data_IF_700704035732
#
_entry.id   IF_700704035732
#
_cell.length_a   1.000
_cell.length_b   1.000
_cell.length_c   1.000
_cell.angle_alpha   90.00
_cell.angle_beta   90.00
_cell.angle_gamma   90.00
#
_symmetry.space_group_name_H-M   'P 1'
#
loop_
_entity.id
_entity.type
_entity.pdbx_description
1 polymer ?
#
# COMPACT_ATOMS: atom_id res chain seq x y z
N UNK A 1 -70.47 39.77 7.21
CA UNK A 1 -69.37 39.70 7.20
C UNK A 1 -68.61 41.48 7.57
N UNK A 2 -68.42 40.94 8.66
CA UNK A 2 -67.42 42.90 9.50
C UNK A 2 -66.17 43.00 9.22
N UNK A 3 -66.31 44.49 8.63
CA UNK A 3 -65.44 44.85 9.47
C UNK A 3 -64.17 44.93 9.86
N UNK A 4 -63.66 45.66 8.52
CA UNK A 4 -62.22 46.51 9.03
C UNK A 4 -62.70 47.37 9.72
N UNK A 5 -62.99 47.76 10.71
CA UNK A 5 -63.31 48.91 11.78
C UNK A 5 -62.29 49.86 12.29
N UNK A 6 -61.49 49.91 12.09
CA UNK A 6 -59.84 51.03 12.31
C UNK A 6 -58.99 50.67 11.81
N UNK A 7 -58.42 51.74 11.22
CA UNK A 7 -56.92 51.69 10.51
C UNK A 7 -55.76 50.98 11.37
N UNK A 8 -56.32 50.91 13.09
CA UNK A 8 -55.24 50.50 14.16
C UNK A 8 -55.23 48.84 13.76
N UNK A 9 -56.22 48.29 13.09
CA UNK A 9 -56.00 46.88 13.37
C UNK A 9 -55.25 46.31 12.17
N UNK A 10 -54.51 46.96 11.37
CA UNK A 10 -53.53 46.74 10.06
C UNK A 10 -52.47 47.00 11.00
N UNK A 11 -51.00 45.51 10.97
CA UNK A 11 -50.06 45.41 11.01
C UNK A 11 -48.94 46.70 10.35
N UNK A 12 -49.38 47.82 10.43
CA UNK A 12 -48.65 49.11 9.61
C UNK A 12 -47.26 49.25 10.27
N UNK A 13 -46.49 49.79 9.18
CA UNK A 13 -45.27 50.28 9.88
C UNK A 13 -45.57 51.84 10.05
N UNK A 14 -44.43 52.57 11.00
CA UNK A 14 -45.62 53.64 11.33
C UNK A 14 -45.37 54.85 10.41
N UNK A 15 -44.85 54.67 8.98
CA UNK A 15 -44.41 55.06 7.67
C UNK A 15 -45.86 54.92 7.21
N UNK A 16 -45.98 54.05 6.97
CA UNK A 16 -47.45 53.02 6.46
C UNK A 16 -48.98 53.88 6.91
N UNK A 17 -48.67 54.01 7.89
CA UNK A 17 -49.43 54.30 9.67
C UNK A 17 -49.75 56.20 9.30
N UNK A 18 -48.67 56.44 9.22
CA UNK A 18 -48.62 57.91 8.92
C UNK A 18 -49.31 58.66 7.37
N UNK A 19 -49.03 57.66 6.64
CA UNK A 19 -49.74 57.45 4.97
C UNK A 19 -50.92 57.21 5.49
N UNK A 20 -51.58 56.57 5.94
CA UNK A 20 -53.02 56.27 5.79
C UNK A 20 -53.88 57.41 7.25
N UNK A 21 -52.82 57.61 7.97
CA UNK A 21 -53.61 58.48 8.71
C UNK A 21 -53.63 60.14 7.92
N UNK A 22 -52.99 60.72 7.69
CA UNK A 22 -53.02 61.70 6.78
C UNK A 22 -54.41 62.09 5.88
N UNK A 23 -55.14 63.05 6.11
CA UNK A 23 -56.18 63.25 5.36
C UNK A 23 -55.71 63.54 3.65
N UNK A 24 -54.53 63.87 3.56
CA UNK A 24 -54.59 64.52 2.40
C UNK A 24 -54.13 63.32 1.35
N UNK A 25 -53.62 61.99 2.00
CA UNK A 25 -53.40 61.01 0.92
C UNK A 25 -54.57 59.85 1.66
N UNK A 26 -55.61 60.04 1.63
CA UNK A 26 -56.87 59.22 1.94
C UNK A 26 -57.37 59.27 0.68
N UNK A 27 -57.64 59.88 -0.23
CA UNK A 27 -58.84 60.23 -1.12
C UNK A 27 -57.62 60.79 -2.75
N UNK A 28 -57.55 59.88 -3.78
CA UNK A 28 -57.27 60.16 -4.94
C UNK A 28 -58.36 61.15 -5.71
N UNK A 29 -57.39 62.33 -6.10
CA UNK A 29 -58.27 63.38 -6.81
C UNK A 29 -59.37 62.82 -8.30
N UNK A 30 -58.27 61.58 -8.70
CA UNK A 30 -59.21 61.28 -9.94
C UNK A 30 -60.15 59.68 -9.36
N UNK A 31 -60.32 59.18 -8.56
CA UNK A 31 -60.49 57.86 -7.68
C UNK A 31 -60.20 58.10 -6.21
N UNK A 32 -61.72 58.70 -6.04
CA UNK A 32 -61.67 59.08 -4.44
C UNK A 32 -61.75 58.15 -3.44
N UNK A 33 -62.19 56.93 -3.85
CA UNK A 33 -62.76 55.79 -2.93
C UNK A 33 -61.17 55.26 -2.47
N UNK A 34 -60.22 55.10 -3.48
CA UNK A 34 -58.82 55.13 -3.09
C UNK A 34 -57.75 55.84 -2.34
N UNK A 35 -56.99 55.07 -2.19
CA UNK A 35 -55.74 56.04 -1.19
C UNK A 35 -54.85 56.24 -2.36
N UNK A 36 -53.72 57.35 -2.00
CA UNK A 36 -52.40 57.28 -2.77
C UNK A 36 -51.39 56.45 -1.97
N UNK A 37 -50.35 56.42 -3.46
CA UNK A 37 -49.32 55.22 -2.79
C UNK A 37 -48.01 55.61 -3.35
N UNK A 38 -48.60 56.42 -4.27
CA UNK A 38 -47.26 57.39 -5.35
C UNK A 38 -47.22 58.54 -5.81
N UNK A 39 -46.15 59.14 -6.13
CA UNK A 39 -46.08 60.26 -6.92
C UNK A 39 -45.69 60.23 -8.27
N UNK A 40 -46.00 60.47 -9.38
CA UNK A 40 -45.87 60.79 -10.58
C UNK A 40 -44.34 61.49 -10.30
N UNK A 41 -43.26 61.13 -11.51
CA UNK A 41 -42.77 62.23 -11.58
C UNK A 41 -42.52 62.70 -13.11
N UNK A 42 -43.65 62.11 -13.60
CA UNK A 42 -43.55 62.94 -15.57
C UNK A 42 -43.98 64.68 -15.14
N UNK A 43 -43.05 64.98 -15.72
CA UNK A 43 -43.13 66.85 -15.88
C UNK A 43 -43.92 67.02 -16.01
N UNK A 44 -44.84 66.33 -17.16
CA UNK A 44 -46.20 66.70 -18.07
C UNK A 44 -47.31 66.19 -17.35
N UNK A 45 -47.82 65.32 -16.37
CA UNK A 45 -48.48 65.07 -16.03
C UNK A 45 -49.22 66.01 -15.00
N UNK A 46 -50.71 66.37 -15.23
CA UNK A 46 -51.61 67.49 -14.76
C UNK A 46 -52.02 66.88 -13.57
N UNK A 47 -51.38 65.42 -12.91
CA UNK A 47 -51.64 64.89 -11.66
C UNK A 47 -50.36 63.79 -11.00
N UNK A 48 -50.13 64.89 -9.95
CA UNK A 48 -48.81 64.30 -9.42
C UNK A 48 -48.59 62.99 -8.68
N UNK A 49 -50.25 62.95 -7.98
CA UNK A 49 -50.27 61.96 -7.09
C UNK A 49 -51.35 60.96 -7.28
N UNK A 50 -50.74 59.53 -7.04
CA UNK A 50 -51.29 58.30 -7.79
C UNK A 50 -51.67 57.36 -6.56
N UNK A 51 -52.95 56.68 -7.03
CA UNK A 51 -53.32 55.16 -6.31
C UNK A 51 -52.98 54.15 -7.48
N UNK A 52 -52.83 53.19 -6.85
CA UNK A 52 -53.28 51.97 -7.37
C UNK A 52 -54.09 51.87 -9.16
N UNK A 53 -54.65 52.21 -9.33
CA UNK A 53 -55.78 52.30 -10.05
C UNK A 53 -54.87 53.21 -10.96
N UNK A 54 -54.72 54.38 -10.63
CA UNK A 54 -54.07 55.50 -11.73
C UNK A 54 -52.71 54.81 -11.88
N UNK A 55 -52.22 54.05 -11.28
CA UNK A 55 -51.27 53.28 -11.78
C UNK A 55 -51.46 52.17 -12.69
N UNK A 56 -52.97 51.24 -12.77
CA UNK A 56 -52.99 50.52 -13.85
C UNK A 56 -53.72 50.89 -15.03
N UNK A 57 -53.78 52.08 -14.96
CA UNK A 57 -54.59 52.95 -16.27
C UNK A 57 -53.05 53.33 -17.03
N UNK A 58 -52.04 53.82 -16.12
CA UNK A 58 -50.93 54.15 -16.72
C UNK A 58 -49.87 53.82 -16.42
N UNK A 59 -49.11 51.86 -16.65
CA UNK A 59 -48.38 51.16 -16.18
C UNK A 59 -46.76 51.51 -16.14
N UNK A 60 -46.27 52.17 -17.31
CA UNK A 60 -45.42 52.67 -17.86
C UNK A 60 -44.60 53.86 -17.26
N UNK A 61 -45.67 54.67 -16.23
CA UNK A 61 -45.21 55.82 -15.78
C UNK A 61 -44.20 56.23 -14.81
N UNK A 62 -43.20 56.90 -14.77
CA UNK A 62 -42.07 57.45 -14.06
C UNK A 62 -43.31 57.34 -12.55
N UNK A 63 -42.91 56.65 -11.31
CA UNK A 63 -43.41 56.60 -10.27
C UNK A 63 -42.73 56.27 -9.13
N UNK A 64 -43.28 57.40 -7.93
CA UNK A 64 -42.23 56.98 -6.83
C UNK A 64 -42.63 56.44 -5.46
N UNK A 65 -42.66 55.54 -4.86
CA UNK A 65 -42.99 54.89 -3.78
C UNK A 65 -43.34 55.92 -2.71
N UNK A 66 -44.52 56.71 -2.12
CA UNK A 66 -44.13 57.01 -0.99
C UNK A 66 -43.96 56.56 0.26
N UNK A 67 -44.16 55.34 0.62
CA UNK A 67 -43.42 54.58 1.58
C UNK A 67 -42.48 54.62 1.72
N UNK A 68 -41.67 54.47 0.42
CA UNK A 68 -40.31 54.53 0.25
C UNK A 68 -39.41 55.41 0.57
N UNK A 69 -40.30 56.25 0.20
CA UNK A 69 -39.50 58.32 0.17
C UNK A 69 -39.61 58.42 1.50
N UNK A 70 -40.50 57.74 2.83
CA UNK A 70 -39.80 58.47 4.30
C UNK A 70 -39.48 57.11 5.07
N UNK A 71 -39.47 55.52 3.98
CA UNK A 71 -38.32 54.78 5.16
C UNK A 71 -36.97 54.83 4.80
N UNK A 72 -36.80 55.47 3.57
CA UNK A 72 -35.52 55.02 3.10
C UNK A 72 -34.35 56.41 3.78
N UNK A 73 -33.00 56.26 3.95
CA UNK A 73 -32.03 56.87 4.35
C UNK A 73 -31.41 57.88 3.06
N UNK A 74 -30.16 58.67 4.06
CA UNK A 74 -29.55 59.63 3.14
C UNK A 74 -28.84 58.62 2.14
N UNK A 75 -28.92 57.40 2.41
CA UNK A 75 -27.62 56.69 1.27
C UNK A 75 -29.08 55.77 0.23
N UNK A 76 -30.39 56.11 0.43
CA UNK A 76 -30.62 55.58 -0.77
C UNK A 76 -30.74 55.99 -2.14
N UNK A 77 -30.85 55.83 -3.31
CA UNK A 77 -30.99 56.28 -5.00
C UNK A 77 -32.66 55.83 -4.76
N UNK A 78 -33.38 57.12 -5.08
CA UNK A 78 -34.50 56.56 -5.61
C UNK A 78 -35.22 56.37 -6.99
N UNK A 79 -35.13 55.39 -7.70
CA UNK A 79 -35.67 55.03 -8.97
C UNK A 79 -36.56 55.99 -9.47
N UNK A 80 -36.23 56.40 -10.77
CA UNK A 80 -36.57 57.14 -11.53
C UNK A 80 -36.94 58.73 -10.80
N UNK A 81 -36.08 59.17 -10.29
CA UNK A 81 -35.73 60.57 -9.27
C UNK A 81 -34.73 60.99 -8.87
N UNK A 82 -33.69 61.46 -9.67
CA UNK A 82 -34.67 62.66 -10.22
C UNK A 82 -34.52 62.40 -12.19
N UNK A 83 -35.12 62.85 -12.65
CA UNK A 83 -36.25 62.78 -13.78
C UNK A 83 -35.30 62.94 -15.05
N UNK A 84 -34.14 62.51 -15.09
CA UNK A 84 -33.26 62.67 -16.43
C UNK A 84 -33.39 61.91 -17.49
N UNK A 85 -34.01 60.40 -16.98
CA UNK A 85 -34.46 59.41 -18.17
C UNK A 85 -32.74 58.81 -18.71
N UNK A 86 -32.49 58.62 -17.53
CA UNK A 86 -30.49 57.75 -17.70
C UNK A 86 -30.47 56.56 -16.54
N UNK A 87 -30.77 55.89 -17.08
CA UNK A 87 -30.82 54.40 -16.33
C UNK A 87 -29.34 54.23 -15.85
N UNK A 88 -28.18 54.88 -16.75
CA UNK A 88 -26.85 54.25 -16.68
C UNK A 88 -26.82 55.19 -14.91
N UNK A 89 -26.47 56.56 -15.54
CA UNK A 89 -26.91 57.34 -13.87
C UNK A 89 -27.14 56.70 -12.40
N UNK A 90 -28.52 56.64 -13.21
CA UNK A 90 -29.05 55.80 -11.53
C UNK A 90 -28.51 54.19 -11.33
N UNK A 91 -27.68 53.08 -12.08
CA UNK A 91 -27.09 52.65 -11.74
C UNK A 91 -25.72 52.80 -11.21
N UNK A 92 -24.96 53.57 -11.72
CA UNK A 92 -23.41 54.69 -10.95
C UNK A 92 -24.03 55.14 -9.70
N UNK A 93 -24.96 55.62 -9.09
CA UNK A 93 -25.14 56.24 -8.20
C UNK A 93 -25.36 55.29 -7.12
N UNK A 94 -26.44 53.86 -8.03
CA UNK A 94 -26.87 53.02 -6.77
C UNK A 94 -25.05 52.22 -6.59
N UNK A 95 -24.37 51.94 -7.26
CA UNK A 95 -23.17 51.21 -7.18
C UNK A 95 -22.27 52.15 -5.72
N UNK A 96 -22.55 53.47 -6.41
CA UNK A 96 -21.95 54.27 -5.33
C UNK A 96 -22.24 54.27 -3.90
N UNK A 97 -23.32 54.36 -3.90
CA UNK A 97 -24.09 54.54 -2.50
C UNK A 97 -24.74 53.28 -1.71
N UNK A 98 -24.37 51.99 -2.20
CA UNK A 98 -24.05 50.54 -1.78
C UNK A 98 -22.46 50.44 -1.43
N UNK A 99 -21.66 50.56 -1.89
CA UNK A 99 -20.15 50.59 -1.87
C UNK A 99 -19.93 50.96 -0.30
N UNK A 100 -19.56 49.79 0.62
CA UNK A 100 -19.40 50.55 1.80
C UNK A 100 -17.92 51.15 1.76
N UNK A 101 -17.80 52.20 1.72
CA UNK A 101 -16.72 52.65 1.57
C UNK A 101 -16.08 53.32 3.26
N UNK A 102 -17.04 52.66 3.92
CA UNK A 102 -16.22 52.61 5.50
C UNK A 102 -14.57 52.20 5.38
N UNK A 103 -13.46 53.08 6.60
CA UNK A 103 -12.57 52.38 6.85
C UNK A 103 -12.68 50.75 7.91
N UNK A 104 -13.23 51.02 8.27
CA UNK A 104 -13.58 49.69 8.49
C UNK A 104 -13.61 48.43 7.76
N UNK A 105 -14.80 48.95 6.59
CA UNK A 105 -15.20 47.93 5.29
C UNK A 105 -13.63 47.77 4.44
N UNK A 106 -13.21 48.77 4.78
CA UNK A 106 -11.74 48.22 4.00
C UNK A 106 -10.87 47.68 4.28
N UNK A 107 -10.48 48.01 6.06
CA UNK A 107 -9.44 47.34 6.92
C UNK A 107 -9.90 45.50 6.84
N UNK A 108 -10.88 45.12 6.52
CA UNK A 108 -11.79 44.02 6.68
C UNK A 108 -11.45 43.24 5.65
N UNK A 109 -11.67 43.73 4.54
CA UNK A 109 -10.92 43.45 2.91
C UNK A 109 -9.62 43.17 2.91
N UNK A 110 -8.68 44.10 3.39
CA UNK A 110 -7.40 43.85 3.21
C UNK A 110 -7.07 42.29 4.15
N UNK A 111 -7.65 42.43 5.34
CA UNK A 111 -7.34 41.38 6.44
C UNK A 111 -7.59 39.95 5.91
N UNK A 112 -8.70 39.97 5.34
CA UNK A 112 -8.98 38.98 4.59
C UNK A 112 -8.61 38.83 3.52
N UNK A 113 -8.02 39.74 2.63
CA UNK A 113 -7.08 39.09 1.05
C UNK A 113 -5.93 38.77 1.76
N UNK A 114 -5.32 39.00 2.92
CA UNK A 114 -3.50 38.47 3.59
C UNK A 114 -4.17 37.76 4.03
N UNK A 115 -5.23 37.25 4.80
CA UNK A 115 -5.41 35.46 5.07
C UNK A 115 -5.85 34.65 4.46
N UNK A 116 -6.49 34.84 3.46
CA UNK A 116 -6.64 34.11 1.92
C UNK A 116 -5.11 33.64 1.42
N UNK A 117 -4.21 35.03 0.99
CA UNK A 117 -3.08 34.38 0.57
C UNK A 117 -2.01 33.94 1.48
N UNK A 118 -2.21 33.94 2.86
CA UNK A 118 -0.92 32.74 3.45
C UNK A 118 -1.48 31.64 3.55
N UNK A 119 -3.18 31.49 3.55
CA UNK A 119 -3.61 29.97 3.12
C UNK A 119 -3.08 29.30 1.86
N UNK A 120 -3.12 29.87 0.77
CA UNK A 120 -2.91 29.81 -0.56
C UNK A 120 -1.16 29.41 -0.57
N UNK A 121 -0.60 30.28 0.12
CA UNK A 121 1.10 30.14 0.28
C UNK A 121 0.66 28.65 1.07
N UNK A 122 0.41 28.14 2.38
CA UNK A 122 0.57 27.25 3.06
C UNK A 122 0.37 25.91 2.65
N UNK A 123 -0.65 26.01 1.54
CA UNK A 123 -1.17 24.73 1.24
C UNK A 123 -0.17 24.56 -0.46
N UNK A 124 0.74 25.13 -0.84
CA UNK A 124 1.59 25.39 -1.96
C UNK A 124 2.90 25.20 -1.36
N UNK A 125 3.10 25.20 -0.19
CA UNK A 125 4.01 24.50 0.33
C UNK A 125 3.69 23.14 0.87
N UNK A 126 2.40 22.51 1.40
CA UNK A 126 2.22 20.99 1.86
C UNK A 126 2.31 20.50 0.60
N UNK A 127 1.73 20.83 -0.58
CA UNK A 127 1.55 20.24 -1.59
C UNK A 127 3.32 20.18 -2.21
N UNK A 128 4.29 20.66 -2.43
CA UNK A 128 5.53 20.94 -2.24
C UNK A 128 6.35 19.84 -1.70
N UNK A 129 5.94 19.63 -0.29
CA UNK A 129 6.71 18.64 0.54
C UNK A 129 6.14 17.25 0.49
N UNK A 130 5.08 17.12 -0.02
CA UNK A 130 4.51 15.66 -0.30
C UNK A 130 5.24 15.40 -1.89
N UNK A 131 5.39 16.11 -2.54
CA UNK A 131 5.87 15.65 -3.95
C UNK A 131 7.58 15.83 -3.57
N UNK A 132 8.13 16.06 -3.34
CA UNK A 132 9.63 15.55 -2.47
C UNK A 132 9.71 14.45 -1.51
N UNK A 133 8.32 13.99 -0.82
CA UNK A 133 8.86 12.86 0.08
C UNK A 133 8.02 11.72 -1.33
N UNK A 134 7.04 11.80 -1.88
CA UNK A 134 6.81 10.79 -2.97
C UNK A 134 8.60 10.85 -3.86
N UNK A 135 8.90 11.63 -4.17
CA UNK A 135 10.17 11.71 -4.96
C UNK A 135 11.62 10.67 -4.00
N UNK A 136 11.58 10.84 -2.85
CA UNK A 136 12.28 10.17 -2.23
C UNK A 136 12.33 8.74 -1.77
N UNK A 137 10.58 8.47 -1.93
CA UNK A 137 10.47 7.26 -1.93
C UNK A 137 10.87 6.40 -3.23
N UNK A 138 10.26 7.06 -3.88
CA UNK A 138 11.00 6.39 -5.60
C UNK A 138 12.54 5.92 -5.67
N UNK A 139 13.15 7.22 -4.72
CA UNK A 139 14.73 7.03 -5.46
C UNK A 139 15.20 5.88 -4.16
N UNK A 140 14.41 5.76 -3.20
CA UNK A 140 14.61 4.71 -2.38
C UNK A 140 14.43 3.05 -2.90
N UNK A 141 13.29 3.35 -4.13
CA UNK A 141 12.80 1.82 -4.37
C UNK A 141 13.65 1.47 -5.40
N UNK A 142 14.45 2.54 -6.20
CA UNK A 142 15.35 2.21 -7.16
C UNK A 142 16.83 1.79 -6.63
N UNK A 143 16.91 2.37 -5.56
CA UNK A 143 18.40 2.18 -5.20
C UNK A 143 18.25 0.32 -4.78
N UNK A 144 17.22 0.40 -4.03
CA UNK A 144 17.20 -1.39 -3.23
C UNK A 144 16.73 -2.15 -4.75
N UNK A 145 16.10 -1.78 -6.05
CA UNK A 145 16.22 -2.37 -7.45
C UNK A 145 18.20 -2.74 -7.80
N UNK A 146 18.68 -1.41 -7.54
CA UNK A 146 19.94 -2.06 -7.85
C UNK A 146 20.55 -2.84 -6.84
N UNK A 147 20.47 -2.84 -5.66
CA UNK A 147 21.00 -3.93 -4.92
C UNK A 147 20.07 -5.07 -5.01
N UNK A 148 19.13 -5.38 -5.42
CA UNK A 148 18.74 -6.77 -5.74
C UNK A 148 19.11 -7.32 -7.12
N UNK A 149 19.56 -6.50 -7.79
CA UNK A 149 19.78 -6.24 -9.11
C UNK A 149 21.48 -6.72 -9.14
N UNK A 150 22.19 -6.44 -8.56
CA UNK A 150 23.35 -6.71 -8.14
C UNK A 150 23.77 -7.92 -7.31
N UNK A 151 22.80 -7.99 -6.31
CA UNK A 151 22.72 -9.57 -5.52
C UNK A 151 22.75 -10.28 -6.75
N UNK A 152 21.66 -10.74 -7.91
CA UNK A 152 21.63 -11.65 -8.55
C UNK A 152 22.74 -11.39 -9.57
N UNK A 153 23.27 -10.95 -9.79
CA UNK A 153 24.36 -10.13 -11.17
C UNK A 153 25.81 -10.96 -10.03
N UNK A 154 25.85 -10.89 -8.88
CA UNK A 154 27.18 -11.46 -8.29
C UNK A 154 26.54 -12.85 -7.92
N UNK A 155 25.90 -13.53 -7.49
CA UNK A 155 25.14 -14.57 -7.39
C UNK A 155 25.24 -14.96 -6.09
N UNK A 156 24.98 -13.82 -5.33
CA UNK A 156 25.42 -13.80 -4.12
C UNK A 156 24.86 -15.28 -3.22
N UNK A 157 23.40 -15.43 -3.33
CA UNK A 157 22.93 -16.49 -2.89
C UNK A 157 23.39 -18.29 -3.23
N UNK A 158 24.06 -17.95 -4.62
CA UNK A 158 24.98 -19.25 -4.74
C UNK A 158 26.14 -19.62 -3.97
N UNK A 159 26.88 -18.28 -4.45
CA UNK A 159 28.36 -18.59 -3.27
C UNK A 159 28.01 -19.02 -1.78
N UNK A 160 26.61 -18.62 -1.04
CA UNK A 160 26.58 -18.65 0.10
C UNK A 160 25.86 -20.29 0.28
N UNK A 161 25.08 -20.33 -1.18
CA UNK A 161 24.97 -22.00 -1.22
C UNK A 161 26.32 -22.94 -0.90
N UNK A 162 27.25 -22.22 -1.79
CA UNK A 162 28.85 -22.71 -1.46
C UNK A 162 29.11 -23.13 -0.34
N UNK A 163 29.03 -22.14 0.27
CA UNK A 163 29.95 -21.78 1.60
C UNK A 163 28.87 -22.48 2.79
N UNK A 164 27.42 -22.83 2.65
CA UNK A 164 27.02 -23.36 3.58
C UNK A 164 26.52 -25.02 3.26
N UNK A 165 26.61 -25.36 1.55
CA UNK A 165 26.68 -26.76 1.23
C UNK A 165 27.94 -27.77 1.47
N UNK A 166 28.35 -26.59 2.56
CA UNK A 166 29.91 -27.79 3.02
C UNK A 166 29.72 -28.72 4.74
N UNK A 167 28.21 -29.60 4.07
CA UNK A 167 27.75 -30.26 5.55
C UNK A 167 28.28 -31.48 5.39
N UNK A 168 28.38 -32.20 6.36
CA UNK A 168 28.74 -33.36 6.37
C UNK A 168 27.48 -34.43 7.20
N UNK A 169 27.36 -34.78 5.87
CA UNK A 169 26.08 -36.03 6.03
C UNK A 169 26.49 -37.21 6.63
N UNK A 170 25.80 -37.61 6.93
CA UNK A 170 25.68 -39.23 8.46
C UNK A 170 24.58 -39.68 8.07
N UNK A 171 24.48 -41.19 7.05
CA UNK A 171 23.60 -42.43 6.95
C UNK A 171 23.90 -43.62 7.76
N UNK A 172 22.53 -43.49 8.51
CA UNK A 172 22.48 -44.73 9.12
C UNK A 172 21.61 -45.63 8.58
N UNK A 173 22.24 -46.95 8.20
CA UNK A 173 21.27 -48.00 7.37
C UNK A 173 21.41 -49.43 8.58
N UNK A 174 19.99 -49.41 8.57
CA UNK A 174 19.49 -50.65 9.99
C UNK A 174 19.10 -51.59 8.25
N UNK A 175 19.27 -52.91 9.06
CA UNK A 175 18.53 -54.07 8.40
C UNK A 175 18.16 -55.31 8.96
N UNK A 176 16.98 -55.83 8.57
CA UNK A 176 16.18 -56.25 9.73
C UNK A 176 16.84 -58.00 9.70
N UNK A 177 17.62 -57.76 8.78
CA UNK A 177 18.78 -59.51 8.58
C UNK A 177 19.94 -59.07 8.10
N UNK A 178 20.94 -60.08 8.59
CA UNK A 178 22.13 -59.44 8.21
C UNK A 178 22.49 -59.11 6.94
N UNK A 179 23.90 -58.40 6.60
CA UNK A 179 24.26 -57.86 5.07
C UNK A 179 24.60 -59.07 4.63
N UNK A 180 24.30 -60.25 4.98
CA UNK A 180 24.69 -61.50 4.22
C UNK A 180 23.46 -62.12 2.97
N UNK A 181 23.17 -61.07 2.47
CA UNK A 181 22.43 -60.82 0.80
C UNK A 181 22.97 -60.81 -0.23
N UNK A 182 22.91 -61.27 -1.19
CA UNK A 182 23.86 -61.10 -2.47
C UNK A 182 23.19 -59.56 -3.10
N UNK A 183 24.24 -58.71 -3.51
CA UNK A 183 24.37 -57.79 -4.32
C UNK A 183 23.38 -56.36 -3.99
N UNK A 184 24.34 -56.57 -2.34
CA UNK A 184 23.45 -54.88 -1.97
C UNK A 184 24.71 -54.04 -1.76
N UNK A 185 24.24 -52.65 -2.09
CA UNK A 185 25.37 -51.55 -2.23
C UNK A 185 24.95 -51.03 -1.41
N UNK A 186 25.83 -49.68 -0.72
CA UNK A 186 25.94 -48.83 0.08
C UNK A 186 27.09 -47.44 -0.70
N UNK A 187 26.71 -46.69 -0.73
CA UNK A 187 27.90 -45.20 -0.64
C UNK A 187 27.31 -44.58 -1.81
N UNK A 188 28.45 -43.77 -2.00
CA UNK A 188 28.43 -42.56 -3.35
C UNK A 188 28.49 -42.82 -4.25
N UNK A 189 28.05 -41.92 -5.36
CA UNK A 189 28.56 -42.03 -6.35
C UNK A 189 28.46 -40.53 -7.32
N UNK A 190 28.55 -39.77 -8.32
CA UNK A 190 28.88 -38.69 -8.91
C UNK A 190 27.55 -38.49 -9.44
N UNK A 191 26.67 -37.71 -8.67
CA UNK A 191 25.55 -37.34 -9.38
C UNK A 191 25.11 -37.20 -10.83
N UNK A 192 26.20 -36.84 -11.63
CA UNK A 192 26.03 -36.98 -13.33
C UNK A 192 25.68 -38.32 -13.67
N UNK A 193 26.33 -39.52 -13.15
CA UNK A 193 26.36 -40.74 -13.16
C UNK A 193 25.05 -41.88 -12.44
N UNK A 194 24.29 -40.90 -11.75
CA UNK A 194 23.13 -41.99 -11.10
C UNK A 194 22.15 -42.38 -12.40
N UNK A 195 21.90 -41.60 -13.67
CA UNK A 195 21.45 -42.34 -14.31
C UNK A 195 22.04 -43.25 -15.72
N UNK A 196 22.90 -43.30 -15.68
CA UNK A 196 24.31 -43.94 -16.96
C UNK A 196 25.07 -44.96 -16.58
N UNK A 197 25.50 -44.99 -15.00
CA UNK A 197 26.14 -45.93 -14.72
C UNK A 197 25.66 -47.27 -12.94
N UNK A 198 26.10 -48.11 -12.88
CA UNK A 198 25.85 -48.79 -11.69
C UNK A 198 26.74 -48.07 -10.36
N UNK A 199 26.12 -48.14 -9.23
CA UNK A 199 26.60 -47.63 -7.66
C UNK A 199 28.16 -48.11 -7.85
N UNK A 200 28.28 -49.27 -7.92
CA UNK A 200 29.77 -49.73 -7.80
C UNK A 200 31.06 -49.21 -8.69
N UNK A 201 30.23 -48.38 -10.39
CA UNK A 201 31.28 -48.43 -11.19
C UNK A 201 32.29 -47.45 -10.62
N UNK A 202 32.04 -46.33 -9.89
CA UNK A 202 33.05 -45.69 -9.18
C UNK A 202 33.52 -46.10 -7.81
N UNK A 203 33.71 -47.04 -7.62
CA UNK A 203 34.31 -47.99 -6.66
C UNK A 203 34.40 -47.32 -5.18
N UNK A 204 33.19 -46.79 -4.99
CA UNK A 204 32.72 -45.66 -3.76
C UNK A 204 31.88 -46.21 -2.89
N UNK A 205 32.11 -47.53 -3.09
CA UNK A 205 30.60 -47.97 -2.12
C UNK A 205 31.12 -49.20 -1.13
N UNK A 206 30.52 -49.82 -0.63
CA UNK A 206 30.17 -50.77 -0.16
C UNK A 206 29.43 -52.00 -0.85
N UNK A 207 29.94 -53.50 -1.22
CA UNK A 207 29.63 -54.50 -1.82
C UNK A 207 29.50 -55.30 -1.25
N UNK A 208 28.30 -55.96 -0.83
CA UNK A 208 27.95 -57.41 -0.34
C UNK A 208 28.83 -58.80 -0.73
N UNK A 209 28.74 -58.85 -2.28
CA UNK A 209 29.18 -59.35 -2.46
C UNK A 209 30.90 -59.40 -3.53
N UNK A 210 31.60 -58.33 -3.27
CA UNK A 210 32.65 -57.85 -3.43
C UNK A 210 33.74 -57.47 -2.69
N UNK A 211 34.63 -57.80 -2.69
CA UNK A 211 35.67 -57.21 -1.62
C UNK A 211 36.28 -56.03 -1.74
N UNK A 212 36.46 -55.64 -3.23
CA UNK A 212 37.37 -54.60 -3.33
C UNK A 212 36.37 -53.39 -3.60
N UNK A 213 35.41 -53.04 -2.95
CA UNK A 213 34.85 -51.82 -3.43
C UNK A 213 34.40 -51.27 -2.49
N UNK A 214 34.86 -50.04 -1.96
CA UNK A 214 35.07 -48.82 -0.90
C UNK A 214 35.59 -49.12 0.37
N UNK A 215 35.65 -50.29 0.47
CA UNK A 215 36.74 -50.88 1.78
C UNK A 215 38.48 -50.41 1.69
N UNK A 216 38.67 -49.73 0.71
CA UNK A 216 39.82 -49.48 0.46
C UNK A 216 41.13 -49.42 1.79
N UNK A 217 40.55 -48.70 2.99
CA UNK A 217 41.53 -48.68 4.25
C UNK A 217 40.72 -49.29 4.99
N UNK A 218 41.40 -50.32 6.13
CA UNK A 218 40.51 -50.55 7.36
C UNK A 218 41.55 -49.68 8.36
N UNK A 219 40.73 -48.93 8.73
CA UNK A 219 40.78 -47.81 10.05
C UNK A 219 41.09 -49.36 11.43
N UNK A 220 40.31 -49.64 11.87
CA UNK A 220 39.86 -50.85 12.93
C UNK A 220 39.34 -51.58 12.43
N UNK A 221 40.00 -52.81 13.20
CA UNK A 221 39.00 -54.14 12.82
C UNK A 221 39.11 -55.04 11.64
N UNK A 222 38.48 -55.78 10.95
CA UNK A 222 38.36 -56.58 10.12
C UNK A 222 37.67 -55.68 8.67
N UNK A 223 37.55 -56.09 7.58
CA UNK A 223 37.05 -55.90 6.39
C UNK A 223 35.45 -55.87 6.52
N UNK A 224 34.69 -54.90 6.31
CA UNK A 224 33.44 -55.24 6.51
C UNK A 224 32.89 -56.68 5.48
N UNK A 225 33.39 -56.73 4.74
CA UNK A 225 32.94 -57.95 3.06
C UNK A 225 33.19 -59.30 4.18
N UNK A 226 34.56 -59.37 4.87
CA UNK A 226 34.57 -60.63 5.59
C UNK A 226 34.08 -60.78 6.54
N UNK A 227 33.37 -60.15 7.48
CA UNK A 227 32.17 -60.19 8.47
C UNK A 227 30.98 -59.67 8.36
N UNK A 228 30.54 -59.52 7.10
CA UNK A 228 29.13 -58.97 6.65
C UNK A 228 28.07 -59.84 7.37
N UNK A 229 28.29 -61.23 7.88
CA UNK A 229 27.12 -62.07 8.09
C UNK A 229 26.89 -61.79 9.43
N UNK A 230 27.75 -60.84 10.46
CA UNK A 230 27.68 -60.57 11.58
C UNK A 230 26.84 -58.69 11.85
N UNK A 231 26.62 -58.71 10.66
CA UNK A 231 26.51 -56.82 11.08
C UNK A 231 24.91 -56.98 10.54
N UNK A 232 24.47 -56.51 11.79
CA UNK A 232 22.82 -56.34 11.65
C UNK A 232 22.72 -54.66 11.32
N UNK A 233 23.58 -53.69 11.43
CA UNK A 233 23.13 -52.39 11.18
C UNK A 233 24.81 -51.19 10.82
N UNK A 234 24.50 -50.58 9.57
CA UNK A 234 25.77 -50.07 9.31
C UNK A 234 25.87 -48.94 9.60
N UNK A 235 26.48 -47.53 9.84
CA UNK A 235 26.53 -46.37 10.04
C UNK A 235 27.81 -46.20 8.73
N UNK A 236 27.68 -45.09 7.94
CA UNK A 236 27.95 -44.73 6.61
C UNK A 236 28.23 -42.64 6.69
N UNK A 237 29.37 -42.49 7.04
CA UNK A 237 29.36 -41.52 6.99
C UNK A 237 30.43 -40.55 5.66
N UNK A 238 29.70 -39.78 5.51
CA UNK A 238 29.86 -39.06 4.19
C UNK A 238 30.52 -37.62 4.34
N UNK A 239 32.29 -37.39 4.18
CA UNK A 239 32.29 -36.04 4.02
C UNK A 239 33.06 -35.55 2.59
N UNK A 240 32.43 -35.13 1.25
CA UNK A 240 33.22 -34.63 0.24
C UNK A 240 34.63 -34.00 0.52
N UNK A 241 33.68 -33.17 0.89
CA UNK A 241 34.97 -31.50 1.34
C UNK A 241 36.43 -32.12 1.52
N UNK A 242 36.24 -32.82 2.57
CA UNK A 242 37.63 -33.67 3.20
C UNK A 242 38.02 -34.85 2.71
N UNK A 243 37.19 -35.48 1.83
CA UNK A 243 37.63 -36.76 0.79
C UNK A 243 37.46 -37.69 1.90
N UNK A 244 36.54 -37.94 2.72
CA UNK A 244 36.20 -39.30 3.72
C UNK A 244 34.63 -39.74 3.34
N UNK A 245 35.00 -40.96 3.00
CA UNK A 245 33.77 -42.01 2.74
C UNK A 245 34.16 -43.21 3.92
N UNK A 246 33.18 -43.29 5.12
CA UNK A 246 33.79 -44.66 5.98
C UNK A 246 32.31 -45.36 5.94
N UNK A 247 32.28 -46.65 6.19
CA UNK A 247 31.30 -47.52 6.71
C UNK A 247 31.87 -48.73 8.00
N UNK A 248 31.08 -48.97 8.89
CA UNK A 248 31.27 -49.43 10.08
C UNK A 248 30.08 -50.00 10.08
N UNK A 249 30.66 -50.96 11.27
CA UNK A 249 29.48 -51.95 12.16
C UNK A 249 28.91 -50.91 13.54
N UNK A 250 27.56 -51.22 13.26
CA UNK A 250 26.94 -50.00 14.37
C UNK A 250 25.99 -51.04 15.29
N UNK A 251 25.73 -50.69 16.62
CA UNK A 251 26.37 -49.61 17.32
C UNK A 251 28.04 -49.33 17.72
N UNK A 252 28.36 -51.04 17.43
CA UNK A 252 29.93 -51.37 18.05
C UNK A 252 31.32 -50.76 17.65
N UNK A 253 31.00 -50.04 16.62
CA UNK A 253 32.23 -49.67 15.42
C UNK A 253 33.54 -50.94 15.78
N UNK A 254 33.25 -52.06 15.70
CA UNK A 254 34.58 -52.78 15.73
C UNK A 254 35.66 -53.00 14.35
N UNK A 255 34.62 -52.40 13.35
CA UNK A 255 35.18 -52.48 12.07
C UNK A 255 34.80 -51.31 11.48
N UNK A 256 36.24 -50.51 10.93
CA UNK A 256 35.81 -49.17 10.65
C UNK A 256 36.50 -49.11 9.12
N UNK A 257 35.84 -49.14 7.75
CA UNK A 257 36.50 -49.07 6.43
C UNK A 257 36.09 -47.81 6.07
N UNK A 258 37.00 -47.05 4.86
CA UNK A 258 37.25 -45.90 4.47
C UNK A 258 37.53 -46.12 2.71
N UNK A 259 37.32 -45.37 2.16
CA UNK A 259 37.61 -45.27 0.82
C UNK A 259 38.68 -44.78 0.45
N UNK A 260 39.32 -45.04 -0.38
CA UNK A 260 40.44 -44.60 -0.86
C UNK A 260 39.82 -42.83 -1.09
N UNK A 261 40.79 -41.72 -0.43
CA UNK A 261 40.31 -40.54 -0.65
C UNK A 261 40.65 -39.90 -2.01
N UNK A 262 41.67 -40.57 -2.63
CA UNK A 262 41.87 -40.23 -4.23
C UNK A 262 41.01 -40.35 -5.40
N UNK A 263 39.52 -41.42 -4.96
CA UNK A 263 38.38 -41.47 -5.31
C UNK A 263 37.31 -40.60 -5.26
N UNK A 264 37.13 -39.53 -4.38
CA UNK A 264 36.33 -38.59 -3.69
C UNK A 264 37.00 -37.03 -4.48
N UNK A 265 36.54 -36.53 -5.88
CA UNK A 265 37.08 -35.65 -6.33
C UNK A 265 36.03 -34.63 -5.72
N UNK A 266 36.59 -32.80 -5.22
CA UNK A 266 36.23 -31.88 -4.69
C UNK A 266 35.02 -31.21 -5.24
N UNK A 267 35.65 -30.98 -6.80
CA UNK A 267 34.67 -30.52 -7.72
C UNK A 267 33.74 -30.76 -8.30
N UNK A 268 33.49 -32.36 -7.81
CA UNK A 268 32.21 -33.04 -8.18
C UNK A 268 31.17 -33.49 -7.07
N UNK A 269 29.42 -33.22 -7.66
CA UNK A 269 28.54 -33.67 -6.77
C UNK A 269 28.53 -35.20 -6.79
N UNK A 270 27.65 -35.09 -5.26
CA UNK A 270 27.62 -36.60 -5.08
C UNK A 270 26.44 -36.73 -4.34
N UNK A 271 25.93 -38.24 -4.16
CA UNK A 271 24.63 -38.28 -4.36
C UNK A 271 25.02 -39.80 -3.47
N UNK A 272 24.19 -39.84 -2.71
CA UNK A 272 24.10 -41.39 -1.63
C UNK A 272 23.15 -42.26 -2.53
N UNK A 273 23.80 -43.34 -3.15
CA UNK A 273 23.20 -44.23 -3.26
C UNK A 273 22.80 -45.77 -2.70
N UNK A 274 21.74 -46.29 -2.45
CA UNK A 274 21.65 -48.32 -2.45
C UNK A 274 21.21 -48.63 -3.53
N UNK A 275 21.74 -49.66 -3.81
CA UNK A 275 21.05 -50.79 -4.85
C UNK A 275 21.22 -52.21 -4.21
N UNK A 276 19.93 -52.35 -4.49
CA UNK A 276 19.54 -54.18 -3.85
C UNK A 276 19.34 -54.84 -5.43
N UNK A 277 19.88 -56.03 -5.32
CA UNK A 277 19.89 -56.83 -6.79
C UNK A 277 19.43 -57.98 -5.94
N UNK A 278 18.29 -58.35 -6.21
CA UNK A 278 17.74 -60.36 -5.59
C UNK A 278 18.08 -60.30 -4.35
N UNK A 279 17.62 -59.18 -3.20
CA UNK A 279 18.31 -59.04 -1.34
C UNK A 279 16.98 -60.87 -1.10
N UNK A 280 16.09 -61.49 -1.88
CA UNK A 280 15.39 -62.18 -1.54
C UNK A 280 14.10 -61.93 -0.42
N UNK A 281 13.54 -63.10 -0.22
CA UNK A 281 12.42 -62.50 0.52
C UNK A 281 12.47 -61.93 2.15
N UNK A 282 11.41 -60.57 2.68
CA UNK A 282 11.55 -60.23 3.84
C UNK A 282 12.97 -59.55 4.21
N UNK A 283 13.79 -58.74 2.98
CA UNK A 283 14.77 -58.26 3.72
C UNK A 283 14.17 -56.54 3.40
N UNK A 284 14.31 -55.61 4.79
CA UNK A 284 13.83 -54.59 4.63
C UNK A 284 15.11 -53.52 5.37
N UNK A 285 15.04 -52.49 4.74
CA UNK A 285 16.05 -51.05 5.20
C UNK A 285 15.71 -50.06 5.78
N UNK A 286 15.92 -49.78 6.78
CA UNK A 286 15.36 -48.13 7.64
C UNK A 286 16.64 -47.48 7.36
N UNK A 287 16.64 -46.50 7.13
CA UNK A 287 17.75 -45.41 6.49
C UNK A 287 17.41 -44.32 7.25
N UNK A 288 18.27 -43.60 8.14
CA UNK A 288 17.85 -42.37 9.31
C UNK A 288 19.11 -41.67 8.28
N UNK A 289 18.72 -40.06 7.97
CA UNK A 289 20.21 -39.33 7.63
C UNK A 289 19.92 -38.09 8.88
N UNK A 290 21.26 -37.68 8.85
CA UNK A 290 21.63 -36.87 10.15
C UNK A 290 22.49 -35.84 9.64
N UNK A 291 22.72 -34.71 9.91
CA UNK A 291 23.79 -33.50 9.68
C UNK A 291 24.23 -33.59 11.28
N UNK A 292 25.77 -33.74 10.94
CA UNK A 292 26.46 -34.13 12.11
C UNK A 292 27.73 -32.90 11.48
N UNK A 293 28.22 -31.92 13.50
CA UNK A 293 29.29 -31.63 12.73
C UNK A 293 30.59 -32.35 12.47
N UNK A 294 31.40 -31.78 11.90
CA UNK A 294 32.80 -32.37 11.64
C UNK A 294 33.81 -32.84 12.74
N UNK A 295 33.57 -32.71 13.70
CA UNK A 295 34.14 -33.24 14.87
C UNK A 295 34.23 -34.60 15.09
N UNK A 296 32.66 -34.84 14.85
CA UNK A 296 32.34 -36.08 14.66
C UNK A 296 32.49 -37.12 13.82
N UNK A 297 33.41 -36.68 12.80
CA UNK A 297 33.00 -37.35 11.67
C UNK A 297 34.35 -38.63 11.95
N UNK A 298 35.21 -38.43 12.55
CA UNK A 298 36.55 -39.52 13.16
C UNK A 298 36.72 -40.22 14.54
N UNK A 299 35.49 -38.78 15.50
CA UNK A 299 35.35 -39.66 16.96
C UNK A 299 34.51 -40.50 16.57
N UNK A 300 34.86 -42.09 17.17
CA UNK A 300 34.17 -43.05 17.17
C UNK A 300 33.60 -43.58 18.85
N UNK A 301 34.18 -42.74 19.39
CA UNK A 301 34.02 -42.93 20.96
C UNK A 301 32.91 -42.51 21.89
N UNK A 302 32.23 -41.22 21.33
CA UNK A 302 31.31 -40.56 21.60
C UNK A 302 30.05 -40.04 21.24
N UNK A 303 29.31 -41.28 21.64
CA UNK A 303 27.60 -41.17 21.76
C UNK A 303 27.04 -41.71 22.77
#
# INVERSE_FOLDING_TARGET
>A
MNQIQSIQDLKLKQEEFFILSNKNYRSCPRHPDNWIVSLSTNPNSSQFIQCAECFSENPNQYSLNLVGLIKENDKTVFKNYPVYGDNELYEKLKQIFEADCSVDGLLSKISSFFLNLRKQIDQKIILKEEQMMSQAKSLWSFNEQVIIQYNKLAEKEQLKNIITNFKDDLDKCKVNKNLNCNNLQFGIMNTQQIHNSYLFSENCCFHTSNNGLGLDKILKGKNLYDVRQEINELEIRVNISKRVVLFMDYPKYQNINKVDESKIIQDKNYSFGILFWNPGNDYNIEIETFLIDDKYLENFDQK
#
